data_IF_052943423349
#
_entry.id   IF_052943423349
#
_cell.length_a   1.000
_cell.length_b   1.000
_cell.length_c   1.000
_cell.angle_alpha   90.00
_cell.angle_beta   90.00
_cell.angle_gamma   90.00
#
_symmetry.space_group_name_H-M   'P 1'
#
loop_
_entity.id
_entity.type
_entity.pdbx_description
1 polymer ?
#
# COMPACT_ATOMS: atom_id res chain seq x y z
N UNK A 1 -6.46 17.11 -59.97
CA UNK A 1 -5.84 17.62 -58.50
C UNK A 1 -4.55 16.36 -58.21
N UNK A 2 -3.09 17.17 -58.45
CA UNK A 2 -1.98 16.82 -58.19
C UNK A 2 -2.17 16.38 -56.44
N UNK A 3 -1.67 15.23 -56.24
CA UNK A 3 -1.57 15.00 -54.67
C UNK A 3 0.29 15.33 -54.64
N UNK A 4 0.43 16.47 -54.04
CA UNK A 4 1.44 16.24 -53.38
C UNK A 4 2.08 15.39 -52.18
N UNK A 5 2.68 14.91 -52.75
CA UNK A 5 3.72 13.65 -51.56
C UNK A 5 4.40 14.55 -50.60
N UNK A 6 4.42 13.92 -49.56
CA UNK A 6 5.57 14.28 -48.14
C UNK A 6 6.99 14.15 -49.04
N UNK A 7 7.91 14.86 -48.75
CA UNK A 7 9.34 14.42 -48.90
C UNK A 7 9.87 13.94 -48.18
N UNK A 8 10.83 12.96 -48.37
CA UNK A 8 11.84 12.13 -47.39
C UNK A 8 12.75 13.65 -46.10
N UNK A 9 12.86 14.28 -46.98
CA UNK A 9 13.85 15.30 -45.75
C UNK A 9 12.50 16.13 -44.71
N UNK A 10 11.41 16.32 -45.18
CA UNK A 10 10.61 16.71 -44.43
C UNK A 10 9.90 15.46 -42.93
N UNK A 11 10.14 14.36 -43.38
CA UNK A 11 9.94 13.10 -42.50
C UNK A 11 10.94 12.84 -41.23
N UNK A 12 12.22 13.12 -41.71
CA UNK A 12 13.41 13.19 -40.90
C UNK A 12 13.48 14.21 -40.05
N UNK A 13 13.13 15.36 -40.86
CA UNK A 13 13.24 16.53 -39.68
C UNK A 13 12.36 16.78 -38.32
N UNK A 14 11.24 15.98 -39.18
CA UNK A 14 10.06 15.63 -38.21
C UNK A 14 10.52 14.82 -36.67
N UNK A 15 11.04 13.59 -37.35
CA UNK A 15 11.22 12.54 -36.17
C UNK A 15 12.77 13.21 -35.21
N UNK A 16 13.58 13.77 -36.14
CA UNK A 16 14.63 13.95 -34.83
C UNK A 16 13.98 15.20 -34.23
N UNK A 17 13.46 16.37 -34.60
CA UNK A 17 12.40 17.00 -33.69
C UNK A 17 11.72 16.38 -32.25
N UNK A 18 11.02 15.43 -33.07
CA UNK A 18 10.39 14.33 -31.86
C UNK A 18 10.99 13.68 -30.76
N UNK A 19 12.43 13.34 -31.38
CA UNK A 19 13.50 12.48 -30.48
C UNK A 19 13.72 13.37 -29.32
N UNK A 20 13.85 14.40 -29.73
CA UNK A 20 14.70 15.83 -28.92
C UNK A 20 13.59 15.90 -27.92
N UNK A 21 12.80 15.92 -28.31
CA UNK A 21 11.34 16.78 -27.33
C UNK A 21 11.52 15.32 -26.59
N UNK A 22 11.36 13.84 -27.10
CA UNK A 22 11.16 13.04 -26.12
C UNK A 22 12.32 13.02 -25.08
N UNK A 23 13.55 12.80 -25.58
CA UNK A 23 14.62 12.97 -24.68
C UNK A 23 14.78 13.64 -23.31
N UNK A 24 13.73 15.20 -23.24
CA UNK A 24 13.53 15.57 -22.48
C UNK A 24 11.77 15.52 -21.38
N UNK A 25 11.15 15.40 -21.64
CA UNK A 25 9.69 14.48 -21.72
C UNK A 25 9.85 13.25 -20.76
N UNK A 26 10.27 12.47 -21.30
CA UNK A 26 10.63 11.19 -20.55
C UNK A 26 11.03 10.99 -19.40
N UNK A 27 11.93 11.23 -18.67
CA UNK A 27 12.36 11.57 -17.76
C UNK A 27 11.37 12.15 -16.87
N UNK A 28 10.95 13.09 -16.81
CA UNK A 28 10.12 13.94 -16.48
C UNK A 28 8.80 13.35 -16.11
N UNK A 29 8.26 12.67 -16.72
CA UNK A 29 7.06 11.65 -16.86
C UNK A 29 7.08 10.41 -15.48
N UNK A 30 8.51 10.38 -15.80
CA UNK A 30 8.63 8.72 -14.84
C UNK A 30 8.59 9.65 -13.67
N UNK A 31 9.21 10.63 -13.45
CA UNK A 31 9.18 11.24 -12.32
C UNK A 31 8.12 11.25 -11.51
N UNK A 32 7.43 11.75 -12.38
CA UNK A 32 5.76 12.66 -12.15
C UNK A 32 4.89 10.72 -11.81
N UNK A 33 4.96 9.91 -12.41
CA UNK A 33 4.79 8.67 -12.08
C UNK A 33 5.28 7.91 -10.98
N UNK A 34 6.03 8.11 -10.68
CA UNK A 34 7.03 7.55 -9.29
C UNK A 34 6.24 8.36 -7.75
N UNK A 35 5.93 9.62 -8.59
CA UNK A 35 5.45 10.73 -7.46
C UNK A 35 4.08 9.90 -6.83
N UNK A 36 3.47 10.28 -7.84
CA UNK A 36 1.98 9.49 -8.22
C UNK A 36 1.52 8.09 -7.62
N UNK A 37 2.80 7.60 -7.90
CA UNK A 37 2.35 6.09 -6.97
C UNK A 37 2.59 5.85 -6.06
N UNK A 38 3.61 6.75 -5.18
CA UNK A 38 3.90 6.96 -3.86
C UNK A 38 2.97 7.45 -3.18
N UNK A 39 2.08 8.71 -3.39
CA UNK A 39 0.70 9.34 -3.12
C UNK A 39 -0.26 8.53 -3.16
N UNK A 40 -0.35 7.44 -4.01
CA UNK A 40 -0.91 6.40 -3.50
C UNK A 40 -1.26 5.77 -2.76
N UNK A 41 -0.24 5.13 -2.30
CA UNK A 41 0.15 4.13 -1.42
C UNK A 41 0.09 4.99 0.19
N UNK A 42 0.14 6.40 0.06
CA UNK A 42 0.40 6.71 0.85
C UNK A 42 -1.11 7.24 1.49
N UNK A 43 -2.30 7.87 0.56
CA UNK A 43 -3.14 7.23 0.90
C UNK A 43 -3.96 5.82 1.07
N UNK A 44 -3.87 4.95 0.31
CA UNK A 44 -4.35 4.06 0.83
C UNK A 44 -3.70 3.48 2.87
N UNK A 45 -2.69 3.65 2.70
CA UNK A 45 -2.31 3.58 4.25
C UNK A 45 -2.71 4.22 5.10
N UNK A 46 -3.08 5.54 4.93
CA UNK A 46 -4.39 6.08 5.93
C UNK A 46 -5.31 5.86 5.89
N UNK A 47 -5.94 5.28 4.84
CA UNK A 47 -7.43 4.84 5.16
C UNK A 47 -7.52 3.46 5.68
N UNK A 48 -6.32 2.14 5.31
CA UNK A 48 -6.29 1.16 5.93
C UNK A 48 -6.41 0.70 7.90
N UNK A 49 -4.70 2.37 7.98
CA UNK A 49 -4.77 2.31 9.25
C UNK A 49 -5.98 3.22 10.40
N UNK A 50 -6.56 3.90 9.53
CA UNK A 50 -8.08 4.69 10.03
C UNK A 50 -9.09 3.35 10.62
N UNK A 51 -9.34 2.65 9.06
CA UNK A 51 -10.44 1.07 9.21
C UNK A 51 -10.18 0.42 10.93
N UNK A 52 -8.35 0.25 10.63
CA UNK A 52 -8.10 -0.64 11.98
C UNK A 52 -8.25 -0.48 13.02
N UNK A 53 -7.92 1.58 13.17
CA UNK A 53 -7.92 1.92 14.35
C UNK A 53 -9.62 1.80 15.17
N UNK A 54 -10.47 2.14 14.26
CA UNK A 54 -11.60 2.16 14.22
C UNK A 54 -12.18 0.55 14.54
N UNK A 55 -11.67 -0.52 14.20
CA UNK A 55 -12.23 -1.57 14.60
C UNK A 55 -11.51 -2.43 15.94
N UNK A 56 -9.92 -1.82 16.43
CA UNK A 56 -9.35 -1.70 17.34
C UNK A 56 -10.66 -0.87 18.40
N UNK A 57 -11.12 -0.27 18.29
CA UNK A 57 -11.83 0.33 19.19
C UNK A 57 -12.55 0.61 19.70
N UNK A 58 -13.54 -0.16 18.08
CA UNK A 58 -15.06 -1.11 18.74
C UNK A 58 -14.56 -1.77 19.30
N UNK A 59 -13.62 -3.10 18.73
CA UNK A 59 -12.98 -4.60 19.85
C UNK A 59 -12.85 -4.13 21.58
N UNK A 60 -12.14 -2.68 21.49
CA UNK A 60 -11.87 -2.70 23.14
C UNK A 60 -13.29 -2.34 23.38
N UNK A 61 -14.48 -1.56 22.72
CA UNK A 61 -15.62 -1.17 23.58
C UNK A 61 -16.56 -2.52 23.26
N UNK A 62 -16.28 -3.56 23.57
CA UNK A 62 -17.20 -5.03 22.95
C UNK A 62 -18.54 -4.82 22.20
N UNK A 63 -18.02 -3.81 21.20
CA UNK A 63 -18.67 -3.59 19.91
C UNK A 63 -18.78 -4.30 18.42
N UNK A 64 -17.90 -4.69 18.38
CA UNK A 64 -17.17 -5.73 17.42
C UNK A 64 -17.44 -7.14 17.49
N UNK A 65 -17.50 -7.46 16.60
CA UNK A 65 -17.82 -9.26 16.11
C UNK A 65 -16.49 -9.84 15.99
N UNK A 66 -15.43 -9.12 16.41
CA UNK A 66 -14.08 -10.22 16.47
C UNK A 66 -13.70 -10.74 17.74
N UNK A 67 -13.60 -12.10 18.23
CA UNK A 67 -13.68 -12.57 19.06
C UNK A 67 -12.17 -12.37 19.47
N UNK A 68 -11.18 -11.43 19.11
CA UNK A 68 -9.59 -11.73 19.42
C UNK A 68 -8.89 -10.21 18.48
N UNK A 69 -8.36 -9.62 19.06
CA UNK A 69 -7.25 -8.34 18.05
C UNK A 69 -7.27 -9.20 16.78
N UNK A 70 -6.51 -10.39 16.51
CA UNK A 70 -6.49 -10.31 15.37
C UNK A 70 -7.37 -10.35 14.30
N UNK A 71 -8.50 -10.95 14.67
CA UNK A 71 -9.90 -11.41 14.08
C UNK A 71 -10.13 -9.75 13.55
N UNK A 72 -9.95 -8.69 14.71
CA UNK A 72 -10.58 -7.27 14.47
C UNK A 72 -9.29 -6.54 13.24
N UNK A 73 -8.60 -6.70 13.07
CA UNK A 73 -7.45 -6.35 12.08
C UNK A 73 -7.99 -6.65 10.84
N UNK A 74 -8.16 -8.46 10.89
CA UNK A 74 -8.73 -8.90 9.65
C UNK A 74 -10.39 -8.30 8.71
N UNK A 75 -10.95 -8.42 10.06
CA UNK A 75 -12.48 -7.40 9.57
C UNK A 75 -12.02 -5.87 9.13
N UNK A 76 -11.48 -5.03 9.44
CA UNK A 76 -10.76 -3.77 9.19
C UNK A 76 -10.43 -3.94 7.83
N UNK A 77 -9.40 -4.74 7.65
CA UNK A 77 -8.22 -5.25 6.01
C UNK A 77 -9.31 -5.74 5.04
N UNK A 78 -10.27 -6.84 5.71
CA UNK A 78 -11.52 -7.24 4.79
C UNK A 78 -12.31 -5.98 4.15
N UNK A 79 -12.77 -5.33 5.38
CA UNK A 79 -13.29 -3.84 4.71
C UNK A 79 -12.67 -3.16 3.79
N UNK A 80 -11.65 -2.77 3.68
CA UNK A 80 -10.80 -2.06 3.12
C UNK A 80 -10.85 -2.38 1.52
N UNK A 81 -9.99 -3.92 1.78
CA UNK A 81 -10.10 -4.80 0.19
C UNK A 81 -11.21 -5.03 -0.51
N UNK A 82 -12.39 -4.85 0.37
CA UNK A 82 -13.47 -4.62 -0.65
C UNK A 82 -14.04 -3.07 -1.11
N UNK A 83 -13.57 -2.19 -0.30
CA UNK A 83 -13.80 -0.71 -0.99
C UNK A 83 -13.06 -0.29 -1.96
N UNK A 84 -11.85 -1.32 -2.08
CA UNK A 84 -10.73 -0.42 -3.57
C UNK A 84 -10.77 -1.84 -4.65
N UNK A 85 -10.13 -1.49 -5.60
CA UNK A 85 -9.79 -1.92 -7.12
C UNK A 85 -8.95 -1.35 -7.58
N UNK A 86 -8.36 -2.63 -7.82
CA UNK A 86 -6.52 -2.66 -8.39
C UNK A 86 -5.37 -3.12 -7.42
N UNK A 87 -4.20 -2.42 -7.75
CA UNK A 87 -3.35 -2.44 -7.12
C UNK A 87 -2.99 -2.07 -5.61
N UNK A 88 -3.94 -1.20 -4.73
CA UNK A 88 -4.14 -1.53 -3.35
C UNK A 88 -4.27 -2.02 -2.27
N UNK A 89 -4.37 -3.56 -3.03
CA UNK A 89 -4.72 -4.14 -2.21
C UNK A 89 -3.68 -4.49 -1.12
N UNK A 90 -4.27 -5.00 0.29
CA UNK A 90 -3.27 -5.41 1.31
C UNK A 90 -3.56 -7.02 1.74
N UNK A 91 -1.98 -7.11 1.72
CA UNK A 91 -1.92 -8.88 2.18
C UNK A 91 -1.65 -9.29 3.58
N UNK A 92 -0.85 -8.39 3.97
CA UNK A 92 -0.45 -9.09 4.95
C UNK A 92 -0.20 -7.32 6.32
N UNK A 93 -0.65 -7.29 6.93
CA UNK A 93 -0.25 -6.15 8.21
C UNK A 93 1.04 -6.91 8.98
N UNK A 94 2.28 -6.03 9.46
CA UNK A 94 2.64 -6.62 10.39
C UNK A 94 3.32 -4.90 11.41
N UNK A 95 2.94 -5.54 12.63
CA UNK A 95 2.99 -4.46 14.37
C UNK A 95 4.46 -4.78 15.06
N UNK A 96 4.91 -3.52 14.80
CA UNK A 96 6.48 -3.46 15.51
C UNK A 96 5.25 -2.84 17.37
N UNK A 97 5.99 -3.69 18.19
CA UNK A 97 5.70 -3.43 19.47
C UNK A 97 6.59 -2.55 19.87
N UNK A 98 6.88 -1.61 21.20
CA UNK A 98 7.59 -0.83 21.74
C UNK A 98 8.38 -1.92 22.68
N UNK A 99 7.46 -3.13 23.06
CA UNK A 99 8.27 -3.48 24.30
C UNK A 99 8.50 -4.92 23.92
N UNK A 100 8.67 -5.29 22.43
CA UNK A 100 9.21 -6.65 22.23
C UNK A 100 9.91 -6.41 21.11
N UNK A 101 11.11 -7.49 21.14
CA UNK A 101 12.05 -7.76 20.01
C UNK A 101 11.89 -8.15 18.59
N UNK A 102 10.33 -8.98 18.40
CA UNK A 102 9.98 -9.18 17.26
C UNK A 102 8.86 -8.59 16.76
N UNK A 103 8.53 -8.24 15.60
CA UNK A 103 7.02 -7.92 15.18
C UNK A 103 6.04 -9.24 14.62
N UNK A 104 4.99 -8.71 15.28
CA UNK A 104 3.42 -9.68 15.26
C UNK A 104 3.46 -9.21 13.61
N UNK A 105 3.25 -10.38 12.75
CA UNK A 105 2.86 -10.47 11.65
C UNK A 105 0.93 -11.10 11.59
N UNK A 106 0.26 -9.92 11.06
CA UNK A 106 -1.02 -10.42 10.63
C UNK A 106 -1.15 -11.16 8.98
N UNK A 107 -0.92 -12.29 9.01
CA UNK A 107 -1.15 -13.14 7.84
C UNK A 107 -2.60 -12.90 7.35
N UNK A 108 -3.29 -11.98 6.36
CA UNK A 108 -4.84 -12.36 6.22
C UNK A 108 -5.01 -13.37 5.54
N UNK A 109 -4.38 -13.64 4.88
CA UNK A 109 -4.69 -15.21 4.48
C UNK A 109 -4.84 -16.25 5.27
N UNK A 110 -4.04 -16.21 6.11
CA UNK A 110 -3.88 -17.61 6.89
C UNK A 110 -3.55 -16.89 8.61
N UNK A 111 -4.93 -16.30 9.47
CA UNK A 111 -4.65 -15.80 10.57
C UNK A 111 -4.05 -16.81 11.91
N UNK A 112 -4.33 -18.00 11.97
CA UNK A 112 -4.07 -19.00 12.65
C UNK A 112 -2.35 -19.39 13.14
N UNK A 113 -1.38 -18.62 11.97
CA UNK A 113 -0.34 -19.79 11.79
C UNK A 113 0.73 -18.94 12.51
N UNK A 114 0.85 -18.27 13.77
CA UNK A 114 1.51 -17.91 14.80
C UNK A 114 0.93 -18.69 15.82
N UNK A 115 1.49 -19.45 16.85
CA UNK A 115 1.47 -19.76 18.11
C UNK A 115 1.82 -19.41 19.26
N UNK A 116 2.37 -17.99 18.98
CA UNK A 116 2.33 -16.98 20.18
C UNK A 116 2.09 -15.73 19.77
N UNK A 117 0.59 -15.68 20.17
CA UNK A 117 -0.41 -15.01 20.26
C UNK A 117 0.34 -14.01 21.37
N UNK A 118 0.93 -12.80 20.55
CA UNK A 118 0.96 -11.54 22.32
C UNK A 118 -0.27 -11.09 23.43
N UNK A 119 -0.23 -11.03 24.52
CA UNK A 119 -0.97 -11.19 25.20
C UNK A 119 -1.85 -9.67 24.96
N UNK A 120 -2.93 -9.68 25.38
CA UNK A 120 -4.15 -8.90 24.96
C UNK A 120 -3.58 -7.34 25.03
N UNK A 121 -3.22 -7.34 26.28
CA UNK A 121 -2.16 -5.91 26.88
C UNK A 121 -1.56 -5.51 26.26
N UNK A 122 -0.14 -6.50 25.46
CA UNK A 122 0.87 -5.95 25.08
C UNK A 122 0.30 -5.48 23.90
N UNK A 123 -0.86 -5.97 23.34
CA UNK A 123 -1.43 -5.24 21.64
C UNK A 123 -2.14 -4.04 21.91
N UNK A 124 -2.30 -3.48 22.85
CA UNK A 124 -3.05 -2.39 22.78
C UNK A 124 -1.83 -0.95 21.63
N UNK A 125 -3.27 -0.31 21.11
CA UNK A 125 -2.68 0.83 20.42
C UNK A 125 -1.65 1.36 20.57
N UNK A 126 -1.36 1.65 22.04
CA UNK A 126 -0.37 2.98 22.51
C UNK A 126 1.02 2.11 22.50
N UNK A 127 0.97 1.07 22.73
CA UNK A 127 2.07 0.03 22.39
C UNK A 127 2.41 -0.04 21.26
N UNK A 128 2.04 0.44 20.38
CA UNK A 128 2.28 0.50 18.65
C UNK A 128 3.46 1.09 18.47
N UNK A 129 4.51 0.77 18.01
CA UNK A 129 5.82 1.28 17.67
C UNK A 129 5.36 1.82 15.81
N UNK A 130 5.24 1.58 14.87
CA UNK A 130 4.43 1.33 13.74
C UNK A 130 3.77 0.05 13.41
N UNK A 131 3.60 0.69 11.74
CA UNK A 131 2.39 -0.36 11.15
C UNK A 131 3.53 -0.74 10.03
N UNK A 132 3.67 -2.25 9.39
CA UNK A 132 4.06 -2.53 8.19
C UNK A 132 2.64 -3.19 7.32
N UNK A 133 2.40 -2.39 6.50
CA UNK A 133 1.45 -2.67 5.29
C UNK A 133 1.96 -3.34 4.20
N UNK A 134 1.49 -4.47 3.70
CA UNK A 134 2.06 -4.56 2.82
C UNK A 134 1.24 -4.72 1.29
N UNK A 135 1.07 -4.13 0.18
CA UNK A 135 0.54 -4.21 -0.90
C UNK A 135 0.65 -5.28 -1.82
N UNK A 136 -0.57 -5.72 -2.73
CA UNK A 136 -0.40 -6.94 -3.59
C UNK A 136 -0.56 -5.73 -4.77
N UNK A 137 -0.30 -6.26 -6.42
CA UNK A 137 -0.84 -5.39 -7.88
C UNK A 137 -2.37 -6.08 -7.62
N UNK A 138 -2.27 -7.39 -7.18
CA UNK A 138 -3.57 -7.93 -7.73
C UNK A 138 -4.25 -8.82 -6.71
N UNK A 139 -5.15 -9.73 -6.39
CA UNK A 139 -5.52 -10.40 -5.57
C UNK A 139 -4.77 -11.66 -5.49
N UNK A 140 -4.62 -12.14 -7.51
CA UNK A 140 -3.70 -13.17 -8.04
C UNK A 140 -2.76 -13.27 -7.50
N UNK A 141 -1.59 -12.31 -7.59
CA UNK A 141 0.14 -11.73 -7.52
C UNK A 141 0.02 -12.56 -6.19
N UNK A 142 1.52 -13.17 -6.52
CA UNK A 142 2.17 -13.78 -5.26
C UNK A 142 3.52 -12.97 -5.25
N UNK A 143 3.38 -12.85 -3.70
CA UNK A 143 4.07 -11.73 -3.13
C UNK A 143 3.62 -10.40 -3.21
N UNK A 144 4.35 -9.54 -2.36
CA UNK A 144 3.65 -7.68 -2.34
C UNK A 144 4.66 -7.53 -3.10
N UNK A 145 4.45 -6.09 -3.53
CA UNK A 145 4.21 -5.16 -4.60
C UNK A 145 5.08 -4.06 -4.20
N UNK A 146 4.96 -3.88 -2.80
CA UNK A 146 5.55 -2.53 -2.12
C UNK A 146 5.08 -2.75 -0.38
N UNK A 147 5.18 -1.91 -0.02
CA UNK A 147 4.74 -1.90 2.03
C UNK A 147 5.31 -0.46 2.31
N UNK A 148 4.89 -0.10 2.61
CA UNK A 148 4.46 0.92 4.00
C UNK A 148 4.55 1.09 5.14
N UNK A 149 5.52 1.77 5.44
CA UNK A 149 5.50 1.83 7.36
C UNK A 149 4.72 3.17 8.12
N UNK A 150 3.77 2.46 8.31
CA UNK A 150 2.83 4.39 9.61
C UNK A 150 3.44 3.85 10.47
N UNK A 151 3.58 5.14 11.12
CA UNK A 151 4.19 5.36 12.37
C UNK A 151 3.21 6.38 13.49
N UNK A 152 3.20 6.35 14.36
CA UNK A 152 1.80 7.02 15.18
C UNK A 152 1.95 8.58 15.14
N UNK A 153 2.99 8.95 14.82
CA UNK A 153 2.96 10.47 14.33
C UNK A 153 2.27 10.90 13.05
N UNK A 154 1.66 9.87 12.93
CA UNK A 154 1.08 9.65 10.77
C UNK A 154 2.02 10.08 9.70
N UNK A 155 3.54 9.92 10.29
CA UNK A 155 4.39 9.71 9.25
C UNK A 155 4.48 8.53 8.68
N UNK A 156 4.44 8.42 7.04
CA UNK A 156 4.59 7.05 6.79
C UNK A 156 5.87 7.51 5.45
N UNK A 157 6.55 6.13 5.88
CA UNK A 157 7.89 5.59 4.80
C UNK A 157 7.30 4.49 3.49
N UNK A 158 7.51 5.29 2.66
CA UNK A 158 6.96 4.05 1.56
C UNK A 158 8.54 3.08 0.87
N UNK A 159 8.28 1.83 0.65
CA UNK A 159 9.71 0.84 0.43
C UNK A 159 9.09 0.00 -1.35
N UNK A 160 9.56 0.69 -2.18
CA UNK A 160 9.49 -0.14 -3.08
C UNK A 160 10.31 -1.34 -3.28
N UNK A 161 9.59 -3.04 -3.88
CA UNK A 161 10.34 -4.01 -4.02
C UNK A 161 11.14 -3.84 -5.13
#
# INVERSE_FOLDING_TARGET
MKKKGFTLIEVIVVIVILAILMAVAVPSVMSYMNSANKAKYYAASRSVTQKVNVELTKFYAGDSDAKNYAMAVKIAVGQYNKSVTGETYVSDILFNYINRDHPFSFNISNPIANNHQPAEEEMRPENIKSMVIYYKKSLNSNGYACYCEVYPNKKIAYHSR
#
